data_IF_614902481938
#
_entry.id   IF_614902481938
#
_cell.length_a   1.000
_cell.length_b   1.000
_cell.length_c   1.000
_cell.angle_alpha   90.00
_cell.angle_beta   90.00
_cell.angle_gamma   90.00
#
_symmetry.space_group_name_H-M   'P 1'
#
loop_
_entity.id
_entity.type
_entity.pdbx_description
1 polymer ?
#
# COMPACT_ATOMS: atom_id res chain seq x y z
N UNK A 1 -2.22 26.90 -39.44
CA UNK A 1 -0.65 27.15 -38.15
C UNK A 1 -1.02 27.74 -37.02
N UNK A 2 -1.71 28.06 -36.46
CA UNK A 2 -1.94 28.31 -35.46
C UNK A 2 -3.02 27.27 -34.25
N UNK A 3 -3.90 26.97 -35.18
CA UNK A 3 -4.66 25.88 -34.70
C UNK A 3 -3.80 24.75 -34.39
N UNK A 4 -2.87 24.30 -34.76
CA UNK A 4 -2.24 23.12 -34.71
C UNK A 4 -1.26 23.06 -33.42
N UNK A 5 -0.61 24.14 -33.36
CA UNK A 5 0.04 24.67 -32.07
C UNK A 5 -0.67 24.64 -30.97
N UNK A 6 -1.90 25.10 -30.87
CA UNK A 6 -2.94 24.99 -29.52
C UNK A 6 -3.51 23.70 -29.43
N UNK A 7 -3.00 22.66 -30.37
CA UNK A 7 -3.15 21.17 -29.97
C UNK A 7 -2.15 20.25 -29.63
N UNK A 8 -1.03 20.74 -29.65
CA UNK A 8 0.57 20.33 -28.97
C UNK A 8 0.68 20.92 -28.05
N UNK A 9 0.16 21.64 -27.38
CA UNK A 9 0.66 22.37 -25.80
C UNK A 9 -0.86 21.53 -24.68
N UNK A 10 -1.52 21.21 -25.35
CA UNK A 10 -2.98 20.30 -24.63
C UNK A 10 -2.09 19.28 -24.41
N UNK A 11 -1.58 18.68 -24.97
CA UNK A 11 -0.98 17.09 -25.08
C UNK A 11 0.35 17.29 -23.64
N UNK A 12 0.80 17.85 -23.16
CA UNK A 12 2.09 18.20 -22.18
C UNK A 12 1.87 17.93 -20.93
N UNK A 13 -0.01 17.91 -20.12
CA UNK A 13 -0.55 18.09 -18.77
C UNK A 13 -0.55 16.48 -18.28
N UNK A 14 -0.11 15.45 -19.12
CA UNK A 14 0.05 14.02 -18.22
C UNK A 14 0.40 13.62 -16.59
N UNK A 15 0.02 14.64 -16.16
CA UNK A 15 0.54 14.15 -14.67
C UNK A 15 0.45 12.98 -14.44
N UNK A 16 1.66 12.17 -14.51
CA UNK A 16 1.61 10.70 -13.84
C UNK A 16 1.81 10.82 -12.69
N UNK A 17 0.31 10.03 -11.56
CA UNK A 17 0.20 10.38 -10.45
C UNK A 17 0.99 8.52 -9.81
N UNK A 18 2.35 8.23 -10.63
CA UNK A 18 2.79 6.91 -10.25
C UNK A 18 4.22 7.29 -10.74
N UNK A 19 5.30 6.56 -9.31
CA UNK A 19 6.55 6.68 -9.20
C UNK A 19 7.23 5.18 -9.59
N UNK A 20 8.44 5.08 -10.22
CA UNK A 20 9.10 3.74 -10.08
C UNK A 20 9.93 3.64 -9.30
N UNK A 21 10.28 2.53 -8.98
CA UNK A 21 10.88 2.38 -7.51
C UNK A 21 11.08 1.25 -7.51
N UNK A 22 12.63 0.74 -8.12
CA UNK A 22 13.43 -0.24 -8.75
C UNK A 22 12.54 -0.54 -9.63
N UNK A 23 11.91 -1.49 -9.96
CA UNK A 23 11.11 -2.75 -11.21
C UNK A 23 9.76 -2.30 -10.59
N UNK A 24 9.37 -1.45 -9.69
CA UNK A 24 8.03 -1.66 -8.77
C UNK A 24 7.42 -0.06 -9.60
N UNK A 25 6.45 -0.16 -9.94
CA UNK A 25 5.32 0.93 -9.66
C UNK A 25 4.53 1.23 -8.45
N UNK A 26 4.57 2.25 -8.22
CA UNK A 26 4.06 2.57 -6.78
C UNK A 26 3.01 4.61 -7.37
N UNK A 27 2.00 4.34 -6.56
CA UNK A 27 1.16 5.33 -6.33
C UNK A 27 1.57 6.66 -5.60
N UNK A 28 1.14 7.90 -6.18
CA UNK A 28 1.97 9.38 -5.78
C UNK A 28 0.40 9.82 -5.39
N UNK A 29 0.49 10.29 -3.88
CA UNK A 29 -1.14 11.10 -3.40
C UNK A 29 -0.24 11.79 -2.35
N UNK A 30 -1.41 13.36 -2.84
CA UNK A 30 -1.12 14.01 -1.81
C UNK A 30 -1.49 13.72 0.29
N UNK A 31 -1.83 12.90 0.21
CA UNK A 31 -2.83 12.14 1.18
C UNK A 31 -1.91 10.42 0.67
N UNK A 32 -1.25 10.31 1.91
CA UNK A 32 -0.74 8.82 2.01
C UNK A 32 -1.32 8.04 2.97
N UNK A 33 -1.99 6.45 2.40
CA UNK A 33 -2.91 5.66 3.08
C UNK A 33 -1.43 4.85 4.05
N UNK A 34 -1.83 4.81 5.39
CA UNK A 34 -1.48 3.71 5.72
C UNK A 34 -0.90 1.71 5.76
N UNK A 35 0.26 1.47 5.86
CA UNK A 35 0.19 0.19 5.38
C UNK A 35 -0.96 -0.43 6.07
N UNK A 36 -1.28 -1.30 5.40
CA UNK A 36 -2.30 -2.60 5.50
C UNK A 36 -3.97 -2.00 5.88
N UNK A 37 -4.09 -0.60 5.37
CA UNK A 37 -5.01 0.44 4.63
C UNK A 37 -5.49 -0.37 4.05
N UNK A 38 -7.15 -0.57 3.99
CA UNK A 38 -7.83 -0.73 3.09
C UNK A 38 -8.93 -0.27 2.46
N UNK A 39 -9.20 -0.16 1.48
CA UNK A 39 -10.12 0.84 0.35
C UNK A 39 -10.67 0.45 -0.73
N UNK A 40 -10.80 1.35 -1.71
CA UNK A 40 -10.92 1.48 -3.11
C UNK A 40 -10.51 2.47 -3.41
N UNK A 41 -10.82 2.18 -5.19
CA UNK A 41 -9.50 3.79 -5.67
C UNK A 41 -10.90 4.26 -6.56
N UNK A 42 -11.04 5.15 -6.59
CA UNK A 42 -12.40 6.25 -7.16
C UNK A 42 -11.85 5.98 -8.60
N UNK A 43 -12.43 5.68 -9.15
CA UNK A 43 -12.38 6.41 -10.91
C UNK A 43 -12.49 8.14 -11.06
N UNK A 44 -11.60 8.97 -10.88
CA UNK A 44 -11.70 10.21 -10.93
C UNK A 44 -12.05 10.50 -11.84
N UNK A 45 -12.68 11.08 -12.90
CA UNK A 45 -12.56 12.11 -13.99
C UNK A 45 -11.65 12.52 -14.46
N UNK A 46 -11.15 12.22 -15.74
CA UNK A 46 -9.90 12.07 -16.14
C UNK A 46 -8.33 12.20 -15.69
N UNK A 47 -7.89 11.05 -14.95
CA UNK A 47 -6.67 10.40 -14.60
C UNK A 47 -6.03 10.68 -12.95
N UNK A 48 -6.77 10.97 -12.43
CA UNK A 48 -6.27 10.95 -11.02
C UNK A 48 -7.36 9.65 -9.82
N UNK A 49 -6.80 8.63 -10.30
CA UNK A 49 -6.90 7.51 -8.67
C UNK A 49 -6.95 7.76 -7.54
N UNK A 50 -7.54 8.54 -6.80
CA UNK A 50 -7.69 8.74 -5.23
C UNK A 50 -7.78 7.66 -4.94
N UNK A 51 -7.29 6.38 -4.01
CA UNK A 51 -6.94 5.26 -3.06
C UNK A 51 -7.64 6.13 -1.77
N UNK A 52 -9.07 5.85 -1.73
CA UNK A 52 -9.88 5.97 -0.46
C UNK A 52 -10.11 4.76 0.64
N UNK A 53 -9.30 5.38 1.78
CA UNK A 53 -9.01 4.22 2.86
C UNK A 53 -10.68 4.71 3.54
N UNK A 54 -10.95 3.49 3.21
CA UNK A 54 -12.42 2.91 4.69
C UNK A 54 -11.91 1.79 5.65
N UNK A 55 -10.74 1.41 6.27
CA UNK A 55 -11.05 0.69 7.35
C UNK A 55 -9.19 0.38 7.39
N UNK A 56 -8.96 0.46 8.46
CA UNK A 56 -7.23 -0.57 8.78
C UNK A 56 -7.95 -1.36 9.85
N UNK A 57 -7.51 -2.79 9.39
CA UNK A 57 -7.75 -3.67 9.91
C UNK A 57 -7.29 -4.11 11.30
N UNK A 58 -7.58 -4.64 12.57
CA UNK A 58 -7.46 -4.64 13.80
C UNK A 58 -6.41 -5.86 13.33
N UNK A 59 -5.03 -5.80 14.00
CA UNK A 59 -4.03 -7.39 14.09
C UNK A 59 -4.01 -7.62 15.31
N UNK A 60 -4.16 -8.79 15.71
CA UNK A 60 -3.72 -9.64 16.56
C UNK A 60 -2.23 -9.87 17.36
N UNK A 61 -1.78 -10.40 16.37
CA UNK A 61 -0.28 -10.96 15.81
C UNK A 61 0.62 -10.03 14.75
N UNK A 62 1.71 -9.88 15.05
CA UNK A 62 3.03 -9.18 14.12
C UNK A 62 2.85 -9.70 12.60
N UNK A 63 3.28 -8.82 11.90
CA UNK A 63 3.28 -9.49 10.19
C UNK A 63 4.38 -8.98 9.87
N UNK A 64 5.45 -10.12 9.38
CA UNK A 64 6.50 -9.74 8.96
C UNK A 64 6.50 -8.77 7.56
N UNK A 65 7.88 -8.07 8.20
CA UNK A 65 8.12 -6.96 6.35
C UNK A 65 9.12 -7.42 6.09
N UNK A 66 9.32 -6.86 5.04
CA UNK A 66 10.49 -6.76 4.27
C UNK A 66 10.79 -5.20 3.53
N UNK A 67 11.71 -4.74 4.70
CA UNK A 67 13.00 -3.42 4.20
C UNK A 67 13.53 -2.87 3.69
N UNK A 68 13.65 -2.43 2.73
CA UNK A 68 14.52 -2.06 1.56
C UNK A 68 14.95 -0.63 1.84
N UNK A 69 16.30 -0.30 1.75
CA UNK A 69 16.79 1.01 1.59
C UNK A 69 17.22 1.51 0.48
N UNK A 70 16.89 2.62 -0.55
CA UNK A 70 17.19 2.70 -1.85
C UNK A 70 17.66 4.09 -2.00
N UNK A 71 18.59 4.57 -2.68
CA UNK A 71 19.03 5.66 -2.92
C UNK A 71 18.10 6.54 -3.34
N UNK A 72 17.86 8.03 -3.34
CA UNK A 72 17.10 8.84 -3.92
C UNK A 72 17.81 8.97 -5.23
N UNK A 73 16.46 9.64 -6.07
CA UNK A 73 17.28 10.06 -7.72
C UNK A 73 16.09 11.09 -7.92
N UNK A 74 16.46 11.96 -8.75
CA UNK A 74 16.06 13.13 -9.19
C UNK A 74 14.38 13.17 -9.16
N UNK A 75 14.19 12.23 -10.09
CA UNK A 75 12.15 12.00 -9.92
C UNK A 75 11.50 11.66 -8.33
N UNK A 76 12.37 11.20 -7.90
CA UNK A 76 11.88 10.77 -6.08
C UNK A 76 11.90 12.15 -5.12
N UNK A 77 13.03 12.84 -5.49
CA UNK A 77 13.50 14.34 -4.91
C UNK A 77 12.45 15.60 -5.24
N UNK A 78 11.88 15.38 -7.05
CA UNK A 78 10.84 16.08 -6.96
C UNK A 78 9.56 15.99 -6.44
N UNK A 79 9.16 14.46 -6.48
CA UNK A 79 7.95 14.28 -5.48
C UNK A 79 8.14 14.81 -4.18
N UNK A 80 9.13 13.98 -3.79
CA UNK A 80 9.48 14.53 -2.02
C UNK A 80 8.95 16.59 -2.02
N UNK A 81 9.77 17.14 -2.93
CA UNK A 81 9.62 18.32 -2.74
C UNK A 81 8.43 19.04 -2.95
N UNK A 82 7.88 18.25 -4.23
CA UNK A 82 6.02 18.40 -4.12
C UNK A 82 5.21 18.32 -3.38
N UNK A 83 5.58 17.61 -2.39
CA UNK A 83 4.81 16.67 -1.00
C UNK A 83 4.81 18.12 0.02
N UNK A 84 6.41 18.47 0.29
CA UNK A 84 7.16 19.13 1.20
C UNK A 84 6.21 20.33 1.38
N UNK A 85 5.94 20.80 0.17
CA UNK A 85 5.07 22.52 0.27
C UNK A 85 4.17 22.41 1.00
N UNK A 86 3.33 20.97 1.16
CA UNK A 86 1.89 20.69 2.17
C UNK A 86 2.03 20.54 3.53
N UNK A 87 2.91 20.20 3.40
CA UNK A 87 3.52 19.34 5.06
C UNK A 87 4.46 20.44 5.87
N UNK A 88 4.28 21.21 6.56
CA UNK A 88 5.46 22.32 6.97
C UNK A 88 6.57 21.86 7.38
N UNK A 89 6.10 20.13 8.50
CA UNK A 89 6.83 19.57 9.49
C UNK A 89 8.10 18.93 9.33
N UNK A 90 8.29 18.70 7.49
CA UNK A 90 9.29 17.53 6.95
C UNK A 90 10.95 18.66 6.65
N UNK A 91 11.81 18.02 7.87
CA UNK A 91 13.34 17.92 7.42
C UNK A 91 13.14 18.49 5.95
N UNK A 92 14.25 19.42 5.42
CA UNK A 92 14.49 19.59 4.25
C UNK A 92 15.49 18.61 3.48
N UNK A 93 15.18 17.72 3.02
CA UNK A 93 16.21 16.83 2.29
C UNK A 93 16.95 17.52 0.96
N UNK A 94 18.22 17.80 1.05
CA UNK A 94 19.04 18.42 0.35
C UNK A 94 19.51 16.89 -0.57
N UNK A 95 18.84 17.49 -2.34
CA UNK A 95 19.29 16.71 -3.42
C UNK A 95 20.16 17.78 -4.47
N UNK A 96 21.21 16.73 -4.33
CA UNK A 96 22.02 17.30 -5.37
C UNK A 96 22.94 16.24 -6.34
N UNK A 97 22.80 16.19 -7.72
CA UNK A 97 23.18 15.01 -8.41
C UNK A 97 24.47 14.21 -8.11
N UNK A 98 25.21 16.03 -7.78
CA UNK A 98 26.86 15.43 -7.38
C UNK A 98 27.34 15.12 -5.99
N UNK A 99 26.35 15.10 -5.42
CA UNK A 99 26.74 14.48 -3.51
C UNK A 99 27.38 13.22 -3.69
N UNK A 100 28.52 12.80 -3.19
CA UNK A 100 29.07 11.76 -2.49
C UNK A 100 28.18 10.68 -2.29
N UNK A 101 26.96 10.95 -1.32
CA UNK A 101 25.99 10.35 -0.53
C UNK A 101 24.81 10.93 -1.08
N UNK A 102 24.15 10.33 -1.74
CA UNK A 102 22.66 10.64 -1.47
C UNK A 102 21.51 10.31 -0.79
N UNK A 103 21.02 10.96 -0.21
CA UNK A 103 19.93 10.71 0.63
C UNK A 103 18.82 9.42 0.29
N UNK A 104 18.66 8.49 1.31
CA UNK A 104 17.76 6.94 1.06
C UNK A 104 16.32 7.58 1.33
N UNK A 105 16.19 7.09 0.62
CA UNK A 105 14.37 6.09 0.77
C UNK A 105 14.29 4.77 1.35
N UNK A 106 13.21 4.48 2.11
CA UNK A 106 13.32 3.19 2.29
C UNK A 106 12.16 2.55 2.29
N UNK A 107 11.61 1.46 1.43
CA UNK A 107 10.54 0.96 1.09
C UNK A 107 10.49 -0.18 1.80
N UNK A 108 8.57 -0.28 2.58
CA UNK A 108 8.74 -1.18 3.59
C UNK A 108 7.81 -2.08 2.78
N UNK A 109 7.02 -3.17 2.82
CA UNK A 109 6.36 -4.30 2.23
C UNK A 109 6.04 -5.57 3.05
N UNK A 110 4.81 -5.56 3.16
CA UNK A 110 4.15 -6.72 4.00
C UNK A 110 4.86 -7.80 3.05
N UNK A 111 5.98 -8.94 3.65
CA UNK A 111 6.26 -9.94 3.45
C UNK A 111 5.53 -11.04 3.53
N UNK A 112 5.02 -11.35 4.50
CA UNK A 112 3.71 -12.39 4.97
C UNK A 112 2.28 -11.97 4.71
N UNK A 113 2.09 -12.10 3.22
CA UNK A 113 0.77 -11.35 3.04
C UNK A 113 -0.73 -12.71 3.22
N UNK A 114 0.20 -13.66 3.64
CA UNK A 114 -1.01 -14.80 4.52
C UNK A 114 -1.25 -14.75 5.62
N UNK A 115 -0.72 -14.14 6.10
CA UNK A 115 -0.94 -13.34 7.91
C UNK A 115 -1.44 -12.48 7.66
N UNK A 116 -1.07 -11.94 7.36
CA UNK A 116 -2.30 -10.32 6.81
C UNK A 116 -3.55 -10.51 6.35
N UNK A 117 -4.13 -11.74 5.66
CA UNK A 117 -5.44 -12.46 4.83
C UNK A 117 -5.85 -12.71 6.35
N UNK A 118 -4.85 -13.68 7.06
CA UNK A 118 -5.51 -14.49 8.04
C UNK A 118 -5.73 -13.77 8.84
N UNK A 119 -5.44 -12.26 9.56
CA UNK A 119 -5.62 -11.67 10.78
C UNK A 119 -7.08 -10.57 10.15
N UNK A 120 -6.85 -10.33 8.69
CA UNK A 120 -8.35 -10.05 8.33
C UNK A 120 -9.76 -10.89 7.74
N UNK A 121 -9.05 -12.14 8.35
CA UNK A 121 -10.74 -13.54 8.05
C UNK A 121 -10.76 -13.07 9.91
N UNK A 122 -10.23 -12.42 10.81
CA UNK A 122 -10.32 -12.64 12.40
C UNK A 122 -11.29 -12.33 12.48
N UNK A 123 -12.09 -12.88 13.61
CA UNK A 123 -13.18 -12.53 14.20
C UNK A 123 -13.68 -11.47 14.50
N UNK A 124 -12.12 -10.31 14.85
CA UNK A 124 -12.35 -9.22 15.37
C UNK A 124 -12.41 -7.76 14.06
N UNK A 125 -12.40 -8.48 12.64
CA UNK A 125 -12.78 -8.02 11.69
C UNK A 125 -13.73 -8.19 10.61
N UNK A 126 -14.47 -9.00 11.59
CA UNK A 126 -15.71 -9.14 10.44
C UNK A 126 -16.87 -8.49 9.74
N UNK A 127 -17.21 -6.95 9.94
CA UNK A 127 -17.42 -6.38 9.68
C UNK A 127 -16.67 -5.56 8.60
N UNK A 128 -15.07 -5.53 8.44
CA UNK A 128 -14.32 -5.44 7.63
C UNK A 128 -14.52 -6.28 6.42
N UNK A 129 -14.34 -7.34 6.68
CA UNK A 129 -14.87 -8.77 5.54
C UNK A 129 -16.03 -8.74 4.99
N UNK A 130 -17.17 -8.33 5.83
CA UNK A 130 -18.63 -7.99 5.25
C UNK A 130 -18.49 -6.96 4.36
N UNK A 131 -17.63 -5.77 4.54
CA UNK A 131 -17.81 -4.66 3.67
C UNK A 131 -16.96 -4.82 2.43
N UNK A 132 -15.92 -5.71 3.02
CA UNK A 132 -14.96 -6.40 1.20
C UNK A 132 -16.01 -7.47 0.68
N UNK A 133 -16.34 -7.87 1.26
CA UNK A 133 -17.64 -8.51 0.47
C UNK A 133 -18.62 -8.37 -0.40
N UNK A 134 -19.00 -7.11 0.10
CA UNK A 134 -19.73 -6.29 -0.86
C UNK A 134 -19.60 -5.27 -1.71
N UNK A 135 -18.34 -5.15 -1.52
CA UNK A 135 -17.53 -4.03 -2.00
C UNK A 135 -16.45 -4.68 -3.47
N UNK A 136 -17.18 -4.02 -4.74
CA UNK A 136 -16.11 -4.55 -5.87
C UNK A 136 -14.76 -3.81 -5.95
N UNK A 137 -14.30 -4.34 -6.14
CA UNK A 137 -12.26 -3.86 -6.42
C UNK A 137 -11.96 -3.25 -4.97
N UNK A 138 -12.39 -3.96 -3.96
CA UNK A 138 -11.51 -3.41 -3.12
C UNK A 138 -10.26 -3.71 -2.70
N UNK A 139 -9.00 -2.88 -2.32
CA UNK A 139 -7.59 -3.00 -2.64
C UNK A 139 -6.79 -3.29 -1.17
N UNK A 140 -5.80 -3.24 -0.77
CA UNK A 140 -5.45 -3.33 0.37
C UNK A 140 -3.89 -2.47 0.19
N UNK A 141 -3.29 -1.85 0.87
CA UNK A 141 -1.76 -0.82 1.04
C UNK A 141 -0.86 -2.29 1.60
N UNK A 142 0.43 -2.70 0.61
CA UNK A 142 1.05 -3.68 0.92
C UNK A 142 2.24 -2.97 0.63
N UNK A 143 2.76 -1.92 0.14
CA UNK A 143 3.82 -1.27 0.21
C UNK A 143 3.78 -0.03 0.55
N UNK A 144 4.91 0.64 1.04
CA UNK A 144 4.98 1.89 1.10
C UNK A 144 6.87 2.14 0.63
N UNK A 145 6.71 3.65 0.13
CA UNK A 145 8.05 4.13 0.12
C UNK A 145 7.85 5.81 1.15
N UNK A 146 9.07 5.45 2.09
CA UNK A 146 8.77 6.33 2.88
C UNK A 146 10.62 6.91 3.41
N UNK A 147 10.46 8.62 3.75
CA UNK A 147 11.60 8.93 3.96
C UNK A 147 11.86 9.06 5.72
N UNK A 148 13.20 8.74 6.23
CA UNK A 148 12.82 8.84 7.69
C UNK A 148 13.64 9.69 8.12
N UNK A 149 14.33 9.89 9.29
CA UNK A 149 15.62 10.89 9.54
C UNK A 149 16.68 9.87 9.95
N UNK A 150 18.09 10.35 9.62
CA UNK A 150 19.06 9.84 9.64
C UNK A 150 19.12 8.56 10.77
N UNK A 151 18.83 9.05 11.64
CA UNK A 151 18.77 8.49 13.53
C UNK A 151 18.09 7.02 12.90
N UNK A 152 16.11 7.42 12.88
CA UNK A 152 16.35 5.96 11.93
C UNK A 152 16.48 5.06 10.71
N UNK A 153 16.93 5.73 9.85
CA UNK A 153 17.66 5.01 8.66
C UNK A 153 19.03 4.14 9.41
N UNK A 154 19.94 4.59 10.40
CA UNK A 154 20.81 3.78 11.25
C UNK A 154 20.28 2.70 12.00
N UNK A 155 18.73 2.78 12.73
CA UNK A 155 18.54 1.97 13.20
C UNK A 155 17.72 0.64 12.53
N UNK A 156 17.05 0.98 11.58
CA UNK A 156 16.97 0.30 10.12
C UNK A 156 17.99 -0.41 9.30
N UNK A 157 19.28 -0.13 9.15
CA UNK A 157 19.92 -0.90 8.51
C UNK A 157 20.74 -1.68 9.46
N UNK A 158 20.76 -1.30 10.99
CA UNK A 158 21.13 -2.77 12.10
C UNK A 158 20.18 -3.32 12.18
N UNK A 159 18.90 -3.71 11.91
CA UNK A 159 18.26 -4.67 12.18
C UNK A 159 18.10 -5.34 10.98
N UNK A 160 17.42 -6.47 11.44
CA UNK A 160 17.97 -7.86 10.61
C UNK A 160 16.50 -8.34 10.36
N UNK A 161 15.38 -8.05 11.23
CA UNK A 161 13.96 -8.21 11.01
C UNK A 161 13.13 -7.51 11.24
N UNK A 162 12.15 -7.60 10.39
CA UNK A 162 10.82 -6.16 10.73
C UNK A 162 9.37 -6.77 10.73
N UNK A 163 8.63 -6.18 11.88
CA UNK A 163 7.05 -6.57 12.10
C UNK A 163 6.26 -5.45 11.98
N UNK A 164 5.04 -5.31 11.59
CA UNK A 164 4.39 -4.31 11.75
C UNK A 164 3.15 -5.02 12.93
N UNK A 165 3.13 -4.04 13.82
CA UNK A 165 2.74 -4.62 15.12
C UNK A 165 1.68 -3.59 15.34
N UNK A 166 0.17 -3.86 15.68
CA UNK A 166 -0.90 -3.02 16.72
C UNK A 166 0.05 -2.11 17.48
N UNK A 167 -0.50 -0.79 17.57
CA UNK A 167 0.21 0.39 18.63
C UNK A 167 -1.00 1.18 19.34
N UNK A 168 -1.68 1.59 18.70
CA UNK A 168 -2.89 1.86 19.66
C UNK A 168 -4.37 1.68 18.35
N UNK A 169 -5.54 1.97 18.84
CA UNK A 169 -6.67 1.72 18.42
C UNK A 169 -6.77 2.54 16.65
N UNK A 170 -6.55 1.50 15.72
CA UNK A 170 -6.05 1.68 14.21
C UNK A 170 -4.89 2.36 13.99
N UNK A 171 -4.05 1.80 14.59
CA UNK A 171 -2.33 2.39 13.94
C UNK A 171 -1.44 1.41 14.27
N UNK A 172 -0.55 1.75 13.38
CA UNK A 172 0.29 0.46 13.45
C UNK A 172 1.94 1.30 13.29
N UNK A 173 2.66 0.22 14.06
CA UNK A 173 4.06 0.69 13.95
C UNK A 173 4.96 -0.30 13.41
N UNK A 174 6.28 0.08 13.40
CA UNK A 174 7.19 -0.94 12.92
C UNK A 174 8.04 -1.47 14.16
N UNK A 175 7.99 -2.90 14.10
CA UNK A 175 9.01 -3.40 15.80
C UNK A 175 10.34 -3.64 14.81
N UNK A 176 11.72 -3.13 15.03
CA UNK A 176 12.56 -3.64 14.59
C UNK A 176 13.85 -4.55 15.74
N UNK A 177 14.18 -5.32 14.99
CA UNK A 177 14.86 -6.93 15.83
C UNK A 177 16.07 -6.88 14.93
N UNK A 178 16.97 -7.63 16.18
CA UNK A 178 18.19 -7.68 15.57
C UNK A 178 18.82 -8.53 16.61
N UNK A 179 19.02 -9.97 16.01
CA UNK A 179 19.25 -11.41 16.51
C UNK A 179 18.38 -11.80 17.09
N UNK A 180 16.77 -11.62 17.02
CA UNK A 180 16.02 -12.21 17.66
C UNK A 180 15.81 -11.20 19.04
N UNK A 181 16.10 -10.32 19.21
CA UNK A 181 15.66 -9.02 19.99
C UNK A 181 15.11 -7.71 19.29
N UNK A 182 14.13 -7.59 20.29
CA UNK A 182 13.11 -6.28 19.87
C UNK A 182 14.65 -5.00 20.30
N UNK A 183 14.95 -4.02 19.40
CA UNK A 183 15.92 -3.03 19.94
C UNK A 183 15.13 -1.41 19.47
N UNK A 184 14.38 -1.88 18.52
CA UNK A 184 13.50 0.07 18.56
C UNK A 184 11.71 -0.48 18.17
N UNK A 185 11.30 1.05 18.18
CA UNK A 185 9.92 0.54 17.20
C UNK A 185 9.76 2.10 16.54
N UNK A 186 9.43 1.94 14.83
CA UNK A 186 9.50 3.19 14.60
C UNK A 186 7.82 3.38 14.11
N UNK A 187 7.65 4.55 13.84
CA UNK A 187 6.05 5.24 13.85
C UNK A 187 6.50 5.94 12.20
N UNK A 188 5.65 5.10 11.55
CA UNK A 188 5.21 5.59 9.92
C UNK A 188 4.06 6.68 10.08
N UNK A 189 4.48 7.66 9.60
CA UNK A 189 3.68 8.88 9.87
C UNK A 189 3.07 9.15 8.13
N UNK A 190 2.58 9.91 7.82
CA UNK A 190 1.44 10.25 6.49
C UNK A 190 2.81 11.56 6.13
N UNK A 191 3.43 12.06 6.69
CA UNK A 191 4.28 12.97 6.24
C UNK A 191 5.74 12.46 5.61
N UNK A 192 5.66 11.13 5.96
CA UNK A 192 6.95 10.65 5.90
C UNK A 192 6.56 9.66 4.32
N UNK A 193 5.05 9.17 4.48
CA UNK A 193 5.11 8.30 2.81
C UNK A 193 5.25 8.79 1.75
N UNK A 194 5.83 9.00 0.90
CA UNK A 194 5.70 9.10 -0.42
C UNK A 194 5.04 8.61 -1.70
N UNK A 195 5.37 7.59 -1.37
CA UNK A 195 4.62 7.15 -2.55
C UNK A 195 3.78 5.35 -1.38
N UNK A 196 3.00 4.77 -2.49
CA UNK A 196 2.49 3.37 -1.89
C UNK A 196 2.08 2.52 -2.80
N UNK A 197 2.10 1.16 -2.77
CA UNK A 197 1.50 0.42 -3.42
C UNK A 197 0.22 -0.46 -3.05
N UNK A 198 -0.49 -0.59 -3.78
CA UNK A 198 -1.85 -1.28 -3.81
C UNK A 198 -2.09 -2.51 -3.83
N UNK A 199 -2.41 -3.36 -3.54
CA UNK A 199 -2.66 -5.49 -3.93
C UNK A 199 -4.21 -5.32 -3.90
N UNK A 200 -4.67 -6.40 -4.80
CA UNK A 200 -6.10 -6.55 -4.39
C UNK A 200 -6.09 -8.34 -3.98
N UNK A 201 -7.58 -8.25 -3.27
CA UNK A 201 -8.14 -9.71 -3.16
C UNK A 201 -8.23 -10.57 -4.09
N UNK A 202 -7.79 -12.02 -3.29
CA UNK A 202 -8.38 -13.33 -4.17
C UNK A 202 -9.35 -14.05 -3.02
N UNK A 203 -10.45 -14.38 -3.30
CA UNK A 203 -11.61 -14.75 -2.46
C UNK A 203 -11.80 -16.87 -2.65
N UNK A 204 -11.84 -17.24 -1.86
CA UNK A 204 -12.18 -18.50 -1.74
C UNK A 204 -13.48 -18.95 -0.93
N UNK A 205 -13.40 -20.15 -1.44
CA UNK A 205 -14.95 -20.97 -0.60
C UNK A 205 -14.36 -22.30 0.21
N UNK A 206 -14.77 -21.94 1.44
CA UNK A 206 -14.36 -23.31 2.34
C UNK A 206 -15.26 -24.57 1.91
N UNK A 207 -15.20 -26.04 2.85
CA UNK A 207 -15.71 -26.83 2.62
C UNK A 207 -17.53 -26.79 2.96
N UNK A 208 -17.65 -25.36 3.79
CA UNK A 208 -19.27 -25.33 4.35
C UNK A 208 -19.39 -24.63 3.24
N UNK A 209 -18.94 -23.65 2.09
CA UNK A 209 -19.39 -22.63 1.31
C UNK A 209 -19.37 -21.63 1.45
N UNK A 210 -18.67 -21.23 2.66
CA UNK A 210 -18.38 -19.87 3.42
C UNK A 210 -17.22 -19.41 2.43
N UNK A 211 -17.39 -18.08 1.68
CA UNK A 211 -15.89 -17.19 1.34
C UNK A 211 -15.52 -16.56 2.41
N UNK A 212 -14.50 -16.75 2.30
CA UNK A 212 -12.84 -16.28 2.99
C UNK A 212 -12.28 -15.18 2.12
N UNK A 213 -11.29 -14.60 2.53
CA UNK A 213 -10.14 -14.03 1.56
C UNK A 213 -8.93 -15.03 2.11
N UNK A 214 -8.69 -15.55 0.60
CA UNK A 214 -7.75 -16.87 0.29
C UNK A 214 -6.12 -16.09 0.04
N UNK A 215 -5.78 -14.54 -0.57
CA UNK A 215 -4.58 -14.34 -0.94
C UNK A 215 -4.24 -12.94 -1.06
N UNK A 216 -3.43 -12.44 -0.65
CA UNK A 216 -3.48 -10.66 -1.79
C UNK A 216 -2.47 -10.88 -2.38
N UNK A 217 -2.52 -10.47 -3.92
CA UNK A 217 -1.68 -10.19 -4.95
C UNK A 217 -1.46 -8.77 -5.52
N UNK A 218 -0.39 -9.13 -6.36
CA UNK A 218 -0.19 -7.47 -7.00
C UNK A 218 -1.91 -7.25 -7.74
N UNK A 219 -2.04 -6.03 -8.09
CA UNK A 219 -2.82 -5.83 -9.14
C UNK A 219 -2.84 -6.41 -10.44
N UNK A 220 -1.94 -6.63 -11.14
CA UNK A 220 -1.42 -6.97 -12.48
C UNK A 220 -1.23 -8.16 -12.49
N UNK A 221 -1.36 -9.54 -11.55
CA UNK A 221 -1.45 -10.79 -11.72
C UNK A 221 -3.02 -10.87 -11.37
N UNK A 222 -3.14 -12.38 -12.10
CA UNK A 222 -4.52 -13.40 -11.51
C UNK A 222 -4.61 -13.91 -10.34
N UNK A 223 -5.84 -14.13 -9.46
CA UNK A 223 -5.94 -14.83 -8.66
C UNK A 223 -5.33 -16.53 -9.57
N UNK A 224 -5.42 -17.34 -8.22
CA UNK A 224 -4.50 -18.72 -8.80
C UNK A 224 -5.59 -19.67 -8.34
N UNK A 225 -5.32 -20.80 -9.14
CA UNK A 225 -6.15 -22.28 -8.13
C UNK A 225 -7.69 -21.89 -8.33
N UNK A 226 -8.58 -22.34 -7.19
CA UNK A 226 -9.62 -21.77 -7.07
C UNK A 226 -9.88 -20.90 -6.46
N UNK A 227 -9.68 -19.95 -6.56
CA UNK A 227 -9.37 -18.09 -5.88
C UNK A 227 -10.29 -17.10 -6.97
N UNK A 228 -10.83 -16.88 -6.45
CA UNK A 228 -12.14 -15.64 -7.59
C UNK A 228 -11.71 -14.07 -7.01
N UNK A 229 -11.30 -13.23 -7.76
CA UNK A 229 -11.18 -11.89 -7.87
C UNK A 229 -12.53 -11.01 -7.22
N UNK A 230 -13.46 -11.55 -7.48
CA UNK A 230 -14.76 -10.98 -6.47
C UNK A 230 -15.67 -12.26 -6.43
N UNK A 231 -16.90 -12.37 -5.26
CA UNK A 231 -17.38 -12.85 -5.00
C UNK A 231 -18.69 -12.90 -5.83
N UNK A 232 -19.00 -14.16 -6.82
CA UNK A 232 -20.01 -14.11 -7.59
C UNK A 232 -20.67 -15.15 -6.66
N UNK A 233 -21.87 -14.51 -5.78
CA UNK A 233 -23.08 -15.20 -5.94
C UNK A 233 -23.73 -16.04 -7.15
N UNK A 234 -23.91 -17.59 -6.40
CA UNK A 234 -24.43 -18.18 -7.63
C UNK A 234 -26.02 -17.79 -7.44
N UNK A 235 -26.62 -17.40 -8.17
CA UNK A 235 -27.93 -17.05 -8.23
C UNK A 235 -28.34 -18.67 -8.56
N UNK A 236 -28.68 -18.96 -7.55
CA UNK A 236 -30.24 -20.49 -7.10
C UNK A 236 -30.68 -20.15 -8.47
N UNK A 237 -30.87 -20.22 -9.46
CA UNK A 237 -32.04 -20.20 -10.40
C UNK A 237 -32.45 -21.86 -9.62
N UNK A 238 -33.76 -21.31 -8.50
CA UNK A 238 -34.93 -21.72 -8.65
C UNK A 238 -36.10 -22.45 -9.69
N UNK A 239 -35.28 -23.32 -10.17
CA UNK A 239 -36.01 -23.77 -11.12
C UNK A 239 -37.29 -24.84 -10.76
N UNK A 240 -38.41 -23.95 -9.95
CA UNK A 240 -39.95 -23.70 -9.56
C UNK A 240 -40.16 -25.48 -10.70
N UNK A 241 -40.01 -25.53 -11.42
CA UNK A 241 -40.19 -26.64 -12.57
C UNK A 241 -39.54 -28.08 -12.78
N UNK A 242 -39.02 -28.25 -11.34
CA UNK A 242 -38.23 -29.63 -11.25
C UNK A 242 -38.81 -30.72 -10.20
N UNK A 243 -40.10 -30.53 -10.49
CA UNK A 243 -41.23 -31.31 -9.44
C UNK A 243 -41.55 -32.51 -10.61
#
# INVERSE_FOLDING_TARGET
MIRFLLLLVLVGFVSCNTTRIKNESYAVSNTAPELGSVGFSELGGIKSTKFEVRSIPKLESPIRLSIEVVPFNKRLHNIYKSKSKYNQDQSQVAYVDSLPRKPELVTIRVLDVMKLASEINGEHNQELVRFLKDTEDSKVVTSLACYFSEDDLVKIKQADAYYLIPYQDSKYAVSLYRLGKKTDTLFVSSANILSYKLSKFCWGVNERGYWYLSDIINLNTSCKGKTEKQIVEKKHENNLYDL
#
